data_IF_362225147797
#
_entry.id   IF_362225147797
#
_cell.length_a   1.000
_cell.length_b   1.000
_cell.length_c   1.000
_cell.angle_alpha   90.00
_cell.angle_beta   90.00
_cell.angle_gamma   90.00
#
_symmetry.space_group_name_H-M   'P 1'
#
loop_
_entity.id
_entity.type
_entity.pdbx_description
1 polymer ?
#
# COMPACT_ATOMS: atom_id res chain seq x y z
N UNK A 1 7.35 19.30 14.23
CA UNK A 1 6.54 18.84 13.06
C UNK A 1 7.71 17.76 12.25
N UNK A 2 8.82 17.75 12.83
CA UNK A 2 9.49 16.36 11.96
C UNK A 2 9.71 15.26 13.33
N UNK A 3 9.47 15.53 14.62
CA UNK A 3 9.21 14.42 15.66
C UNK A 3 8.20 13.24 15.77
N UNK A 4 7.08 14.00 15.04
CA UNK A 4 5.92 12.93 14.80
C UNK A 4 6.53 11.72 14.00
N UNK A 5 6.91 12.09 12.81
CA UNK A 5 7.14 11.39 11.59
C UNK A 5 8.69 10.17 11.96
N UNK A 6 9.25 11.01 13.06
CA UNK A 6 10.59 9.83 13.31
C UNK A 6 9.72 9.07 14.33
N UNK A 7 8.89 9.35 15.24
CA UNK A 7 8.77 8.53 16.36
C UNK A 7 7.09 7.78 15.62
N UNK A 8 6.48 7.88 14.57
CA UNK A 8 6.23 7.32 13.79
C UNK A 8 6.66 5.96 13.00
N UNK A 9 7.78 6.50 12.42
CA UNK A 9 8.70 5.49 11.97
C UNK A 9 9.23 4.81 12.64
N UNK A 10 9.57 5.18 14.22
CA UNK A 10 10.00 4.06 15.38
C UNK A 10 9.35 3.15 15.86
N UNK A 11 7.96 3.55 15.80
CA UNK A 11 7.04 2.18 16.16
C UNK A 11 6.42 1.75 15.44
N UNK A 12 6.54 2.07 13.90
CA UNK A 12 6.38 1.06 12.66
C UNK A 12 7.72 -0.03 13.09
N UNK A 13 8.82 0.45 13.16
CA UNK A 13 10.12 -0.22 13.05
C UNK A 13 9.96 -1.68 14.53
N UNK A 14 9.11 -1.17 15.31
CA UNK A 14 9.47 -1.54 16.87
C UNK A 14 7.70 -2.23 16.40
N UNK A 15 7.48 -2.77 15.16
CA UNK A 15 5.69 -3.46 15.39
C UNK A 15 4.45 -2.68 16.02
N UNK A 16 5.02 -1.93 16.93
CA UNK A 16 2.97 -0.99 17.26
C UNK A 16 2.59 -0.04 16.21
N UNK A 17 2.30 -0.84 15.66
CA UNK A 17 1.39 -0.27 14.43
C UNK A 17 -0.07 0.09 14.66
N UNK A 18 -0.76 -0.09 15.39
CA UNK A 18 -1.49 0.82 16.18
C UNK A 18 -1.14 2.84 16.45
N UNK A 19 0.22 2.41 17.13
CA UNK A 19 1.10 4.12 17.90
C UNK A 19 1.36 4.67 16.21
N UNK A 20 2.20 3.70 15.38
CA UNK A 20 2.21 4.18 14.48
C UNK A 20 1.02 5.09 13.54
N UNK A 21 0.01 4.33 13.26
CA UNK A 21 -0.89 5.02 12.75
C UNK A 21 -1.66 6.04 13.22
N UNK A 22 -1.61 6.31 14.10
CA UNK A 22 -2.19 7.80 14.95
C UNK A 22 -1.45 8.76 15.09
N UNK A 23 0.17 8.08 15.32
CA UNK A 23 1.02 9.77 15.03
C UNK A 23 1.10 9.71 13.57
N UNK A 24 0.83 9.03 12.60
CA UNK A 24 1.07 9.51 11.17
C UNK A 24 -0.09 10.16 10.65
N UNK A 25 -1.44 9.87 11.39
CA UNK A 25 -2.47 10.48 11.16
C UNK A 25 -2.69 11.91 11.71
N UNK A 26 -1.69 11.82 13.25
CA UNK A 26 -1.77 13.36 13.34
C UNK A 26 -1.00 14.02 12.49
N UNK A 27 0.39 13.86 11.88
CA UNK A 27 1.22 14.71 10.86
C UNK A 27 -0.15 14.75 9.50
N UNK A 28 -0.52 14.17 9.10
CA UNK A 28 -1.89 14.23 8.28
C UNK A 28 -2.37 15.59 8.40
N UNK A 29 -3.28 15.62 10.00
CA UNK A 29 -3.71 16.54 10.12
C UNK A 29 -3.21 17.60 10.14
N UNK A 30 -1.72 18.08 10.67
CA UNK A 30 -1.03 18.72 10.37
C UNK A 30 -0.54 19.82 9.05
N UNK A 31 -0.35 18.50 8.69
CA UNK A 31 -0.03 18.69 6.67
C UNK A 31 -0.88 17.55 6.33
N UNK A 32 -1.91 17.78 5.16
CA UNK A 32 -2.61 17.27 4.93
C UNK A 32 -1.99 16.41 3.00
N UNK A 33 -1.20 17.24 2.72
CA UNK A 33 -0.21 17.57 1.60
C UNK A 33 0.84 16.67 1.85
N UNK A 34 1.16 16.41 3.35
CA UNK A 34 2.42 15.26 3.40
C UNK A 34 2.43 13.95 2.91
N UNK A 35 2.67 13.59 1.91
CA UNK A 35 3.20 11.99 1.20
C UNK A 35 3.76 11.65 1.75
N UNK A 36 4.79 11.90 2.42
CA UNK A 36 5.57 11.24 3.51
C UNK A 36 5.00 10.82 4.40
N UNK A 37 3.98 10.92 5.34
CA UNK A 37 3.04 10.68 6.63
C UNK A 37 1.85 9.69 6.11
N UNK A 38 1.55 9.72 4.57
CA UNK A 38 0.22 9.02 4.01
C UNK A 38 0.99 7.85 3.40
N UNK A 39 2.14 8.07 3.06
CA UNK A 39 3.37 6.51 2.96
C UNK A 39 3.57 6.31 3.90
N UNK A 40 3.43 6.69 5.43
CA UNK A 40 3.77 5.44 6.44
C UNK A 40 2.45 4.77 6.69
N UNK A 41 0.97 5.49 6.73
CA UNK A 41 0.09 4.86 6.90
C UNK A 41 -0.24 3.51 5.74
N UNK A 42 0.24 4.17 4.54
CA UNK A 42 0.44 2.68 3.50
C UNK A 42 1.26 1.31 4.23
N UNK A 43 2.64 1.80 4.61
CA UNK A 43 3.27 1.19 5.32
C UNK A 43 2.51 0.31 6.52
N UNK A 44 1.91 1.17 7.55
CA UNK A 44 1.29 0.67 8.40
C UNK A 44 -0.09 -0.24 8.08
N UNK A 45 -0.37 -0.24 7.09
CA UNK A 45 -1.53 -0.91 6.41
C UNK A 45 -1.56 -2.55 6.01
N UNK A 46 -0.12 -2.19 5.04
CA UNK A 46 0.64 -3.13 4.27
C UNK A 46 0.69 -4.49 5.80
N UNK A 47 1.76 -3.77 6.98
CA UNK A 47 2.12 -4.75 8.27
C UNK A 47 0.85 -5.55 8.83
N UNK A 48 -0.41 -4.69 8.19
CA UNK A 48 -1.80 -5.21 9.09
C UNK A 48 -2.26 -6.46 8.21
N UNK A 49 -1.73 -6.14 6.85
CA UNK A 49 -2.30 -7.04 5.91
C UNK A 49 -3.37 -6.69 4.74
N UNK A 50 -3.73 -5.40 5.14
CA UNK A 50 -5.04 -4.54 4.43
C UNK A 50 -3.87 -4.38 3.10
N UNK A 51 -3.66 -5.17 1.94
CA UNK A 51 -3.31 -4.52 0.58
C UNK A 51 -4.16 -3.45 -0.05
N UNK A 52 -5.30 -3.35 0.14
CA UNK A 52 -6.29 -2.86 -0.53
C UNK A 52 -6.28 -1.34 0.17
N UNK A 53 -6.43 -0.94 1.25
CA UNK A 53 -6.08 0.13 1.60
C UNK A 53 -4.97 0.77 1.78
N UNK A 54 -4.00 0.06 2.15
CA UNK A 54 -2.22 0.71 1.47
C UNK A 54 -1.99 0.80 0.00
N UNK A 55 -2.62 0.39 -0.94
CA UNK A 55 -2.74 0.96 -2.42
C UNK A 55 -3.63 1.86 -2.14
N UNK A 56 -4.85 2.16 -1.57
CA UNK A 56 -5.26 3.64 -1.72
C UNK A 56 -3.78 5.30 -1.19
N UNK A 57 -3.36 4.76 -0.12
CA UNK A 57 -2.73 5.16 0.55
C UNK A 57 -1.67 5.95 -0.42
N UNK A 58 -0.82 4.40 -0.98
CA UNK A 58 0.10 4.50 -1.79
C UNK A 58 -0.37 5.45 -3.44
N UNK A 59 -1.23 5.01 -3.68
CA UNK A 59 -1.93 6.24 -4.74
C UNK A 59 -1.89 7.80 -4.70
N UNK A 60 -2.32 8.01 -3.02
CA UNK A 60 -2.69 9.25 -2.47
C UNK A 60 -1.22 10.37 -2.48
N UNK A 61 -0.46 9.44 -1.68
CA UNK A 61 0.75 9.75 -1.49
C UNK A 61 1.45 9.83 -2.95
N UNK A 62 1.59 8.99 -4.28
CA UNK A 62 2.05 9.63 -5.67
C UNK A 62 0.98 10.60 -6.19
N UNK A 63 -0.33 11.07 -5.69
CA UNK A 63 -0.37 11.87 -6.59
C UNK A 63 -0.29 13.43 -5.97
N UNK A 64 0.19 13.29 -4.44
CA UNK A 64 1.07 14.10 -4.04
C UNK A 64 2.20 14.63 -4.06
N UNK A 65 3.15 13.44 -4.24
CA UNK A 65 4.42 13.75 -4.53
C UNK A 65 5.21 12.78 -5.26
N UNK A 66 5.14 12.86 -7.02
CA UNK A 66 5.40 11.92 -7.63
C UNK A 66 6.53 11.90 -7.49
N UNK A 67 7.52 12.43 -6.99
CA UNK A 67 8.73 12.00 -6.94
C UNK A 67 9.20 11.25 -5.91
N UNK A 68 8.41 10.92 -4.97
CA UNK A 68 8.81 10.28 -3.60
C UNK A 68 9.23 8.11 -3.92
N UNK A 69 10.23 8.08 -4.26
CA UNK A 69 10.27 6.56 -4.20
C UNK A 69 9.77 5.63 -3.73
N UNK A 70 9.39 5.82 -2.46
CA UNK A 70 8.86 4.87 -1.71
C UNK A 70 7.03 5.09 -1.63
N UNK A 71 6.75 5.86 -1.68
CA UNK A 71 5.51 5.87 -2.59
C UNK A 71 4.99 5.04 -3.80
N UNK A 72 6.05 5.59 -5.24
CA UNK A 72 6.00 5.29 -6.65
C UNK A 72 6.02 3.58 -5.88
N UNK A 73 7.63 2.95 -5.30
CA UNK A 73 7.11 1.63 -5.15
C UNK A 73 6.29 0.57 -4.53
N UNK A 74 5.82 1.64 -3.90
CA UNK A 74 4.43 0.90 -2.54
C UNK A 74 3.31 0.63 -3.51
N UNK A 75 2.72 2.02 -4.54
CA UNK A 75 1.83 1.59 -5.86
C UNK A 75 2.25 0.45 -6.75
N UNK A 76 3.30 0.47 -6.99
CA UNK A 76 3.27 -0.30 -8.22
C UNK A 76 3.95 -1.94 -7.55
N UNK A 77 4.17 -2.23 -6.24
CA UNK A 77 3.89 -3.52 -5.60
C UNK A 77 2.59 -3.83 -5.48
N UNK A 78 1.43 -2.74 -4.92
CA UNK A 78 0.48 -2.97 -4.97
C UNK A 78 -0.79 -3.00 -6.03
N UNK A 79 0.09 -2.36 -6.69
CA UNK A 79 -0.90 -2.79 -8.15
C UNK A 79 -0.38 -4.13 -8.55
N UNK A 80 0.90 -4.68 -8.76
CA UNK A 80 0.91 -6.08 -9.03
C UNK A 80 0.30 -7.08 -8.46
N UNK A 81 0.17 -6.76 -6.64
CA UNK A 81 -0.67 -7.86 -6.31
C UNK A 81 -2.22 -8.18 -6.79
N UNK A 82 -3.17 -6.74 -6.98
CA UNK A 82 -3.96 -6.86 -7.54
C UNK A 82 -4.19 -7.71 -8.45
N UNK A 83 -3.22 -7.67 -9.35
CA UNK A 83 -3.21 -7.82 -11.19
C UNK A 83 -2.75 -9.76 -11.19
N UNK A 84 -2.09 -9.78 -9.93
CA UNK A 84 -1.75 -11.27 -9.84
C UNK A 84 -3.23 -12.17 -9.42
N UNK A 85 -3.67 -11.89 -8.16
CA UNK A 85 -5.56 -11.98 -7.98
C UNK A 85 -6.37 -12.50 -8.95
N UNK A 86 -6.18 -10.99 -9.81
CA UNK A 86 -7.22 -11.43 -11.17
C UNK A 86 -6.96 -12.38 -12.16
N UNK A 87 -5.87 -12.73 -12.69
CA UNK A 87 -5.22 -14.02 -12.95
C UNK A 87 -5.56 -15.70 -12.52
N UNK A 88 -6.12 -15.75 -11.69
CA UNK A 88 -5.96 -17.31 -11.12
C UNK A 88 -7.41 -17.71 -11.43
N UNK A 89 -8.41 -17.21 -11.81
CA UNK A 89 -9.60 -17.03 -12.67
C UNK A 89 -10.42 -17.39 -13.78
N UNK A 90 -8.91 -17.81 -14.83
CA UNK A 90 -9.20 -17.87 -16.30
C UNK A 90 -8.57 -19.51 -16.70
N UNK A 91 -8.83 -20.47 -15.88
CA UNK A 91 -8.37 -21.67 -16.27
C UNK A 91 -9.50 -22.99 -16.21
N UNK A 92 -10.63 -22.83 -16.86
CA UNK A 92 -12.07 -22.76 -17.30
C UNK A 92 -12.75 -23.01 -18.55
N UNK A 93 -12.26 -24.01 -19.46
CA UNK A 93 -12.58 -24.37 -20.34
C UNK A 93 -12.15 -25.50 -21.28
N UNK A 94 -11.63 -26.56 -21.01
CA UNK A 94 -11.93 -27.85 -21.45
C UNK A 94 -12.19 -28.05 -22.68
N UNK A 95 -11.91 -27.78 -24.19
CA UNK A 95 -12.84 -28.08 -25.11
C UNK A 95 -12.04 -29.58 -25.85
N UNK A 96 -12.70 -30.17 -24.86
CA UNK A 96 -12.68 -31.86 -25.29
C UNK A 96 -13.18 -31.99 -26.80
N UNK A 97 -12.89 -32.22 -27.74
CA UNK A 97 -13.58 -32.78 -28.89
C UNK A 97 -12.87 -32.38 -30.43
N UNK A 98 -12.09 -33.51 -31.23
CA UNK A 98 -12.43 -34.98 -30.91
C UNK A 98 -11.79 -35.69 -31.83
N UNK A 99 -11.61 -36.84 -31.91
CA UNK A 99 -10.90 -37.71 -32.74
C UNK A 99 -11.89 -37.86 -33.51
N UNK A 100 -12.06 -38.02 -35.14
CA UNK A 100 -11.80 -39.03 -35.77
C UNK A 100 -11.06 -39.47 -37.13
N UNK A 101 -10.48 -39.99 -37.01
CA UNK A 101 -10.19 -41.41 -38.30
C UNK A 101 -8.59 -41.47 -38.70
#
# INVERSE_FOLDING_TARGET
>A
MIELMLEAERALVSGRLDQAERLYWQAVESDARNAIAIVGLARVALERGDERTAGEFARRAVALDPENAVALRLDARLARSRAGDGAAGSDGGAGMAGEPR
#
